data_IF_992345803339
#
_entry.id   IF_992345803339
#
_cell.length_a   1.000
_cell.length_b   1.000
_cell.length_c   1.000
_cell.angle_alpha   90.00
_cell.angle_beta   90.00
_cell.angle_gamma   90.00
#
_symmetry.space_group_name_H-M   'P 1'
#
loop_
_entity.id
_entity.type
_entity.pdbx_description
1 polymer ?
#
# COMPACT_ATOMS: atom_id res chain seq x y z
N UNK A 1 -4.99 -10.24 11.20
CA UNK A 1 -3.92 -9.39 11.86
C UNK A 1 -3.05 -8.71 10.60
N UNK A 2 -2.78 -7.76 10.96
CA UNK A 2 -1.96 -6.90 9.66
C UNK A 2 -0.81 -5.76 10.34
N UNK A 3 0.51 -6.06 9.79
CA UNK A 3 1.14 -5.65 10.32
C UNK A 3 0.95 -4.29 9.02
N UNK A 4 1.04 -2.81 9.56
CA UNK A 4 1.40 -1.98 8.84
C UNK A 4 2.88 -1.33 8.36
N UNK A 5 3.22 -1.50 7.24
CA UNK A 5 4.63 -1.26 6.67
C UNK A 5 4.54 0.02 6.33
N UNK A 6 3.87 1.13 5.38
CA UNK A 6 4.47 2.13 5.10
C UNK A 6 3.19 3.16 5.74
N UNK A 7 3.44 4.23 5.25
CA UNK A 7 2.45 4.94 6.14
C UNK A 7 2.72 6.13 5.05
N UNK A 8 3.15 7.51 5.77
CA UNK A 8 3.82 8.98 5.37
C UNK A 8 5.08 8.66 4.66
N UNK A 9 5.43 9.27 3.51
CA UNK A 9 6.70 8.69 2.65
C UNK A 9 7.28 10.77 2.46
N UNK A 10 8.35 11.09 2.85
CA UNK A 10 9.08 11.89 2.40
C UNK A 10 9.73 12.28 0.66
N UNK A 11 9.98 12.93 -0.10
CA UNK A 11 10.37 13.32 -1.37
C UNK A 11 11.54 12.33 -1.63
N UNK A 12 12.34 12.35 -0.42
CA UNK A 12 13.62 11.86 -0.62
C UNK A 12 13.40 9.88 -0.38
N UNK A 13 12.69 9.81 0.26
CA UNK A 13 12.78 7.93 0.34
C UNK A 13 11.64 7.85 -0.50
N UNK A 14 10.98 8.55 -1.50
CA UNK A 14 10.06 8.21 -2.63
C UNK A 14 11.33 8.18 -3.63
N UNK A 15 12.10 9.08 -4.14
CA UNK A 15 12.91 8.77 -4.96
C UNK A 15 13.57 7.90 -4.94
N UNK A 16 14.04 7.36 -3.88
CA UNK A 16 15.00 6.26 -3.60
C UNK A 16 14.40 4.95 -4.06
N UNK A 17 12.97 4.81 -3.59
CA UNK A 17 12.22 4.05 -3.65
C UNK A 17 11.89 3.71 -5.30
N UNK A 18 11.77 4.63 -5.84
CA UNK A 18 12.16 4.31 -7.41
C UNK A 18 13.19 4.58 -8.36
N UNK A 19 14.39 4.71 -7.25
CA UNK A 19 16.02 4.14 -7.92
C UNK A 19 15.98 3.04 -7.46
N UNK A 20 15.50 1.93 -6.65
CA UNK A 20 15.43 0.74 -6.20
C UNK A 20 14.78 -0.10 -6.85
N UNK A 21 13.58 0.45 -8.08
CA UNK A 21 12.70 -0.06 -8.50
C UNK A 21 11.51 -0.58 -8.04
N UNK A 22 11.65 0.04 -6.33
CA UNK A 22 10.22 -0.75 -5.44
C UNK A 22 8.73 0.14 -5.85
N UNK A 23 8.71 1.67 -6.62
CA UNK A 23 7.98 2.69 -6.82
C UNK A 23 8.20 3.07 -8.31
N UNK A 24 7.24 3.37 -9.30
CA UNK A 24 7.19 3.17 -10.67
C UNK A 24 6.51 4.72 -11.06
N UNK A 25 6.52 5.93 -9.66
CA UNK A 25 5.40 6.93 -9.85
C UNK A 25 6.36 8.09 -8.70
N UNK A 26 6.52 9.27 -9.47
CA UNK A 26 7.09 10.33 -8.59
C UNK A 26 5.60 10.69 -7.84
N UNK A 27 4.87 10.52 -8.38
CA UNK A 27 3.50 11.17 -7.65
C UNK A 27 2.62 9.94 -6.62
N UNK A 28 2.97 10.07 -5.59
CA UNK A 28 2.49 9.06 -4.84
C UNK A 28 1.55 9.24 -3.76
N UNK A 29 0.66 8.24 -3.13
CA UNK A 29 -0.46 9.29 -2.14
C UNK A 29 0.03 8.71 -0.72
N UNK A 30 1.68 8.34 -0.86
CA UNK A 30 2.26 8.07 0.34
C UNK A 30 3.00 9.87 0.71
N UNK A 31 3.18 10.35 -0.12
CA UNK A 31 3.40 11.95 0.28
C UNK A 31 2.35 12.56 0.75
N UNK A 32 2.97 13.75 1.03
CA UNK A 32 1.84 15.11 2.02
C UNK A 32 1.07 15.32 0.54
N UNK A 33 -0.20 15.48 1.28
CA UNK A 33 -1.20 15.23 -0.19
C UNK A 33 -1.86 17.02 0.58
N UNK A 34 -1.99 17.74 -0.53
CA UNK A 34 -2.84 18.90 0.22
C UNK A 34 -4.23 18.58 0.53
N UNK A 35 -5.09 19.74 0.68
CA UNK A 35 -4.52 20.92 1.51
C UNK A 35 -3.91 20.65 2.91
N UNK A 36 -4.44 19.13 3.65
CA UNK A 36 -4.03 18.99 4.97
C UNK A 36 -2.57 18.48 5.05
N UNK A 37 -2.02 18.31 4.18
CA UNK A 37 -0.18 18.10 4.11
C UNK A 37 -0.09 16.83 4.66
N UNK A 38 -1.22 15.80 4.42
CA UNK A 38 -0.65 14.20 5.28
C UNK A 38 -0.47 13.01 3.71
N UNK A 39 -0.38 12.45 4.40
CA UNK A 39 -0.39 10.72 3.61
C UNK A 39 -1.94 10.39 3.74
N UNK A 40 -2.43 9.75 2.00
CA UNK A 40 -3.62 9.37 2.01
C UNK A 40 -3.73 8.03 1.16
N UNK A 41 -2.46 6.97 2.20
CA UNK A 41 -2.43 5.52 1.17
C UNK A 41 -1.54 5.09 2.67
N UNK A 42 -1.66 3.64 2.83
CA UNK A 42 -0.97 2.92 3.62
C UNK A 42 -0.86 1.28 2.74
N UNK A 43 0.37 1.00 3.65
CA UNK A 43 0.76 -0.31 3.34
C UNK A 43 0.51 -1.38 4.38
N UNK A 44 0.18 -2.49 3.69
CA UNK A 44 -0.58 -3.71 4.74
C UNK A 44 0.17 -4.83 4.58
N UNK A 45 0.25 -5.94 5.27
CA UNK A 45 0.42 -6.82 5.18
C UNK A 45 -0.10 -8.22 6.06
N UNK A 46 -0.82 -9.61 5.77
CA UNK A 46 -0.88 -10.40 6.56
C UNK A 46 -0.03 -10.44 7.84
N UNK A 47 -0.47 -10.55 9.00
CA UNK A 47 1.12 -10.30 10.25
C UNK A 47 1.59 -11.37 10.26
N UNK A 48 1.00 -13.05 9.60
CA UNK A 48 2.00 -13.97 10.07
C UNK A 48 2.95 -14.11 8.17
N UNK A 49 2.57 -13.31 7.55
CA UNK A 49 3.37 -13.81 6.34
C UNK A 49 4.81 -12.40 6.55
N UNK A 50 4.39 -11.43 7.32
CA UNK A 50 5.54 -10.62 7.62
C UNK A 50 6.18 -11.23 8.64
N UNK A 51 5.75 -12.25 9.71
CA UNK A 51 6.44 -12.93 10.63
C UNK A 51 7.29 -14.02 10.11
N UNK A 52 7.00 -14.54 8.80
CA UNK A 52 7.99 -15.53 8.35
C UNK A 52 8.58 -14.59 7.10
N UNK A 53 8.82 -13.65 6.94
CA UNK A 53 9.06 -12.89 5.45
C UNK A 53 9.80 -11.42 5.80
N UNK A 54 9.89 -10.93 6.89
CA UNK A 54 9.67 -9.88 6.98
C UNK A 54 9.46 -8.76 6.18
N UNK A 55 10.29 -7.58 6.20
CA UNK A 55 9.07 -6.59 5.36
C UNK A 55 9.48 -6.35 3.79
N UNK A 56 9.99 -6.98 3.41
CA UNK A 56 10.54 -7.00 2.34
C UNK A 56 9.31 -7.81 1.26
N UNK A 57 8.62 -6.83 0.45
CA UNK A 57 7.30 -6.91 -0.38
C UNK A 57 7.47 -8.72 -1.45
N UNK A 58 9.32 -8.99 -2.04
CA UNK A 58 9.05 -9.73 -2.96
C UNK A 58 9.20 -11.63 -2.72
N UNK A 59 9.14 -11.16 -1.14
CA UNK A 59 9.33 -12.73 -0.19
C UNK A 59 7.51 -13.03 0.08
N UNK A 60 6.76 -12.67 -0.31
CA UNK A 60 5.27 -12.89 -0.30
C UNK A 60 4.82 -13.30 -1.17
N UNK A 61 3.77 -14.54 -0.89
CA UNK A 61 2.98 -14.85 -1.92
C UNK A 61 1.86 -14.05 -2.40
N UNK A 62 2.14 -13.07 -3.37
CA UNK A 62 1.46 -12.72 -3.74
C UNK A 62 -0.12 -13.51 -4.26
N UNK A 63 -0.23 -14.56 -4.46
CA UNK A 63 -1.70 -15.43 -5.02
C UNK A 63 -2.44 -15.43 -3.81
N UNK A 64 -1.87 -15.43 -2.63
CA UNK A 64 -2.50 -16.16 -0.90
C UNK A 64 -4.01 -15.44 -1.32
N UNK A 65 -5.03 -16.52 -1.21
CA UNK A 65 -6.02 -15.96 -1.05
C UNK A 65 -6.43 -14.71 0.20
N UNK A 66 -5.79 -14.99 1.51
CA UNK A 66 -5.51 -13.54 1.99
C UNK A 66 -5.46 -12.31 1.80
N UNK A 67 -5.27 -11.87 0.61
CA UNK A 67 -4.94 -10.53 -0.25
C UNK A 67 -6.15 -9.98 -0.58
N UNK A 68 -6.80 -11.18 -0.70
CA UNK A 68 -8.72 -10.79 -1.62
C UNK A 68 -9.23 -10.69 -0.51
N UNK A 69 -8.99 -11.29 0.61
CA UNK A 69 -9.60 -11.32 2.00
C UNK A 69 -9.12 -9.79 2.31
N UNK A 70 -8.25 -9.38 2.29
CA UNK A 70 -8.01 -7.68 2.99
C UNK A 70 -8.26 -6.80 2.17
N UNK A 71 -8.33 -7.21 0.56
CA UNK A 71 -8.48 -6.25 -0.32
C UNK A 71 -9.97 -5.55 -0.51
N UNK A 72 -10.85 -6.52 -0.30
CA UNK A 72 -12.62 -6.84 0.24
C UNK A 72 -12.65 -5.92 1.05
N UNK A 73 -11.84 -5.87 2.36
CA UNK A 73 -12.12 -5.29 3.64
C UNK A 73 -12.28 -3.80 3.48
N UNK A 74 -10.87 -3.86 2.64
CA UNK A 74 -10.36 -2.25 2.57
C UNK A 74 -11.31 -1.35 2.11
N UNK A 75 -11.12 -2.03 0.48
CA UNK A 75 -12.89 -1.67 -0.60
C UNK A 75 -13.93 -1.24 0.34
N UNK A 76 -14.49 -2.43 1.33
CA UNK A 76 -15.68 -2.10 2.23
C UNK A 76 -15.54 -1.10 3.37
N UNK A 77 -14.77 -0.60 3.28
CA UNK A 77 -14.31 0.39 4.40
C UNK A 77 -14.29 1.69 3.48
N UNK A 78 -14.17 1.71 1.80
CA UNK A 78 -14.23 2.80 1.36
C UNK A 78 -12.67 3.17 0.68
N UNK A 79 -11.81 2.32 0.92
CA UNK A 79 -10.25 2.48 0.17
C UNK A 79 -10.56 2.12 -0.99
N UNK A 80 -9.72 2.74 -2.01
CA UNK A 80 -9.28 2.25 -3.31
C UNK A 80 -8.04 0.89 -3.19
N UNK A 81 -7.71 0.07 -3.53
CA UNK A 81 -7.29 -1.03 -3.07
C UNK A 81 -6.73 -1.57 -4.27
N UNK A 82 -4.88 -1.30 -4.54
CA UNK A 82 -3.89 -1.61 -5.47
C UNK A 82 -4.03 -3.09 -6.11
N UNK A 83 -4.49 -4.24 -5.37
CA UNK A 83 -4.46 -5.35 -5.99
C UNK A 83 -5.43 -4.96 -7.08
N UNK A 84 -6.29 -4.07 -7.62
CA UNK A 84 -7.16 -3.90 -8.28
C UNK A 84 -6.31 -3.67 -9.63
N UNK A 85 -5.27 -2.75 -9.40
CA UNK A 85 -4.67 -2.41 -10.60
C UNK A 85 -4.36 -3.29 -11.71
N UNK A 86 -4.22 -2.78 -12.86
CA UNK A 86 -4.29 -3.11 -14.31
C UNK A 86 -3.00 -3.97 -14.72
N UNK A 87 -2.16 -2.70 -14.53
CA UNK A 87 -0.91 -2.54 -14.82
C UNK A 87 0.77 -3.02 -14.32
N UNK A 88 -0.14 -2.70 -12.92
CA UNK A 88 1.37 -2.90 -11.73
C UNK A 88 0.01 -3.20 -10.17
N UNK A 89 0.02 -4.10 -10.36
CA UNK A 89 -1.14 -5.13 -8.94
C UNK A 89 0.42 -4.29 -7.55
N UNK A 90 -0.57 -3.91 -6.81
CA UNK A 90 0.58 -3.93 -5.34
C UNK A 90 -0.95 -4.41 -3.95
N UNK A 91 -0.97 -5.38 -3.56
CA UNK A 91 -2.06 -6.17 -3.10
C UNK A 91 -1.72 -5.28 -1.74
N UNK A 92 -0.37 -4.75 -1.03
CA UNK A 92 -0.30 -4.09 0.13
C UNK A 92 -0.86 -2.81 -0.07
N UNK A 93 -0.72 -2.40 -1.40
CA UNK A 93 -1.22 -0.11 -0.89
C UNK A 93 -3.09 -0.39 -0.94
N UNK A 94 -3.05 0.69 0.04
CA UNK A 94 -4.38 0.98 -0.12
C UNK A 94 -4.52 2.62 -0.04
N UNK A 95 -5.38 3.32 -0.36
CA UNK A 95 -5.77 4.78 -0.72
C UNK A 95 -6.66 5.49 -0.69
N UNK A 96 -7.22 6.45 -0.08
CA UNK A 96 -7.86 7.33 -0.65
C UNK A 96 -8.57 6.96 -1.69
N UNK A 97 -10.25 6.86 -1.75
CA UNK A 97 -11.23 7.65 -1.70
C UNK A 97 -11.92 7.86 -0.65
N UNK A 98 -11.59 8.75 0.49
CA UNK A 98 -12.76 8.87 1.13
C UNK A 98 -13.89 9.13 1.26
N UNK A 99 -15.00 8.24 0.91
CA UNK A 99 -16.08 8.87 0.60
C UNK A 99 -16.75 9.38 1.98
N UNK A 100 -17.01 10.90 1.83
CA UNK A 100 -17.18 11.88 2.61
C UNK A 100 -18.98 11.34 3.08
N UNK A 101 -19.11 10.54 4.09
CA UNK A 101 -20.88 10.51 4.78
C UNK A 101 -20.68 12.51 4.62
#
# INVERSE_FOLDING_TARGET
PLMVLDTLRTMEEQEDNIARGVSWTKNSKHLPQAPEMRAEAIDVAPYAMYQLSGPDKLQWDANDPVWEKIGKIGESLGLVWGGRWKNHRDNAHFQGPWTRA
#
